data_IF_703088710992
#
_entry.id   IF_703088710992
#
_cell.length_a   1.000
_cell.length_b   1.000
_cell.length_c   1.000
_cell.angle_alpha   90.00
_cell.angle_beta   90.00
_cell.angle_gamma   90.00
#
_symmetry.space_group_name_H-M   'P 1'
#
loop_
_entity.id
_entity.type
_entity.pdbx_description
1 polymer ?
#
# COMPACT_ATOMS: atom_id res chain seq x y z
N UNK A 1 -10.23 -7.13 -0.51
CA UNK A 1 -9.63 -7.24 0.43
C UNK A 1 -9.68 -6.87 1.69
N UNK A 2 -9.20 -7.16 2.87
CA UNK A 2 -9.27 -5.82 4.23
C UNK A 2 -7.90 -6.48 4.64
N UNK A 3 -6.51 -5.38 4.73
CA UNK A 3 -5.87 -5.49 5.71
C UNK A 3 -5.60 -4.33 6.33
N UNK A 4 -5.20 -5.16 7.61
CA UNK A 4 -5.31 -3.90 8.84
C UNK A 4 -6.61 -2.61 9.03
N UNK A 5 -7.58 -3.47 8.67
CA UNK A 5 -8.93 -3.00 9.09
C UNK A 5 -9.04 -2.28 7.46
N UNK A 6 -8.62 -2.02 6.46
CA UNK A 6 -8.47 -0.92 5.31
C UNK A 6 -8.48 -1.98 3.71
N UNK A 7 -9.58 -1.49 3.36
CA UNK A 7 -9.89 -2.37 1.62
C UNK A 7 -8.45 -1.96 0.89
N UNK A 8 -7.87 -3.05 0.56
CA UNK A 8 -6.65 -2.99 -0.02
C UNK A 8 -7.00 -4.01 -1.39
N UNK A 9 -6.20 -3.89 -2.35
CA UNK A 9 -6.25 -4.16 -4.10
C UNK A 9 -5.02 -4.83 -4.54
N UNK A 10 -4.79 -6.02 -4.96
CA UNK A 10 -3.50 -6.57 -5.96
C UNK A 10 -3.05 -5.73 -7.26
N UNK A 11 -3.35 -4.56 -6.89
CA UNK A 11 -2.99 -3.19 -8.42
C UNK A 11 -3.77 -2.65 -8.14
N UNK A 12 -3.02 -1.97 -9.11
CA UNK A 12 -3.84 -0.07 -9.62
C UNK A 12 -5.16 -0.71 -10.21
N UNK A 13 -5.20 -1.62 -11.12
CA UNK A 13 -6.07 -1.46 -12.12
C UNK A 13 -7.34 -2.14 -11.61
N UNK A 14 -7.31 -2.96 -10.08
CA UNK A 14 -8.45 -3.28 -9.37
C UNK A 14 -8.95 -1.98 -8.52
N UNK A 15 -8.37 -1.32 -8.12
CA UNK A 15 -8.24 0.00 -6.87
C UNK A 15 -9.16 0.82 -7.76
N UNK A 16 -10.33 0.75 -6.46
CA UNK A 16 -11.19 1.99 -7.03
C UNK A 16 -11.85 2.83 -6.13
N UNK A 17 -11.49 4.25 -6.97
CA UNK A 17 -11.24 5.05 -6.01
C UNK A 17 -12.60 5.73 -4.93
N UNK A 18 -12.50 5.44 -3.61
CA UNK A 18 -13.83 5.90 -2.88
C UNK A 18 -13.96 7.19 -2.58
N UNK A 19 -15.02 7.93 -2.01
CA UNK A 19 -15.00 8.88 -0.97
C UNK A 19 -14.54 8.58 0.14
N UNK A 20 -13.50 10.06 0.21
CA UNK A 20 -12.51 10.08 1.22
C UNK A 20 -10.84 9.14 0.97
N UNK A 21 -10.82 9.07 0.18
CA UNK A 21 -9.86 7.78 -0.57
C UNK A 21 -9.09 8.93 -1.52
N UNK A 22 -8.56 9.86 -0.98
CA UNK A 22 -7.93 10.66 -1.74
C UNK A 22 -6.42 10.80 -2.19
N UNK A 23 -5.81 9.94 -1.61
CA UNK A 23 -4.28 9.73 -1.16
C UNK A 23 -4.29 8.11 -1.61
N UNK A 24 -3.77 7.70 -3.17
CA UNK A 24 -3.84 6.51 -3.19
C UNK A 24 -2.43 5.99 -3.06
N UNK A 25 -2.47 5.00 -2.54
CA UNK A 25 -0.98 3.90 -1.90
C UNK A 25 -0.74 3.08 -2.93
N UNK A 26 0.31 2.74 -3.27
CA UNK A 26 0.87 1.88 -4.33
C UNK A 26 2.09 1.42 -3.73
N UNK A 27 2.14 -0.21 -3.52
CA UNK A 27 3.64 -0.50 -3.07
C UNK A 27 3.64 -1.96 -3.95
N UNK A 28 4.91 -1.68 -4.47
CA UNK A 28 5.39 -3.27 -4.90
C UNK A 28 5.77 -4.49 -3.98
N UNK A 29 5.55 -5.62 -4.33
CA UNK A 29 5.41 -6.53 -3.31
C UNK A 29 6.94 -7.53 -3.72
N UNK A 30 7.85 -7.19 -2.92
CA UNK A 30 8.83 -8.41 -3.32
C UNK A 30 8.01 -9.40 -3.11
N UNK A 31 8.86 -10.72 -3.65
CA UNK A 31 8.80 -12.16 -3.26
C UNK A 31 9.29 -12.74 -2.71
N UNK A 32 10.58 -11.75 -2.00
CA UNK A 32 11.41 -11.90 -0.72
C UNK A 32 10.52 -11.66 0.91
N UNK A 33 9.60 -10.68 0.31
CA UNK A 33 8.35 -9.99 1.38
C UNK A 33 7.82 -11.01 2.47
N UNK A 34 8.27 -11.30 3.95
CA UNK A 34 7.65 -12.13 4.76
C UNK A 34 6.30 -11.98 4.76
N UNK A 35 5.29 -10.95 4.38
CA UNK A 35 3.67 -10.89 4.96
C UNK A 35 3.23 -11.39 3.77
N UNK A 36 3.69 -10.40 2.55
CA UNK A 36 2.67 -10.93 1.17
C UNK A 36 3.69 -11.42 -0.28
N UNK A 37 4.62 -11.84 0.20
CA UNK A 37 5.15 -12.85 -0.80
C UNK A 37 5.04 -14.09 -0.55
N UNK A 38 4.23 -14.62 0.29
CA UNK A 38 3.94 -15.90 0.10
C UNK A 38 2.27 -15.84 -0.30
N UNK A 39 1.62 -14.80 -0.33
CA UNK A 39 0.45 -15.02 -1.05
C UNK A 39 0.53 -14.90 -2.78
N UNK A 40 -0.69 -15.91 -2.91
CA UNK A 40 -1.25 -16.12 -4.15
C UNK A 40 -2.61 -16.08 -4.71
N UNK A 41 -3.08 -15.64 -5.91
CA UNK A 41 -4.15 -14.85 -6.13
C UNK A 41 -4.63 -16.69 -6.23
N UNK A 42 -5.93 -16.82 -6.38
CA UNK A 42 -7.04 -17.50 -6.47
C UNK A 42 -6.99 -18.61 -6.86
N UNK A 43 -5.93 -18.65 -8.30
CA UNK A 43 -5.35 -19.39 -9.42
C UNK A 43 -4.00 -19.84 -8.73
N UNK A 44 -3.61 -19.38 -7.60
CA UNK A 44 -2.32 -20.04 -7.28
C UNK A 44 -0.90 -20.39 -7.60
N UNK A 45 -0.85 -19.63 -8.81
CA UNK A 45 0.11 -19.33 -9.97
C UNK A 45 0.29 -17.89 -9.98
N UNK A 46 -0.77 -16.99 -10.11
CA UNK A 46 -0.30 -15.59 -10.32
C UNK A 46 -0.32 -14.76 -9.11
N UNK A 47 0.83 -14.12 -8.83
CA UNK A 47 1.65 -13.35 -7.70
C UNK A 47 1.42 -12.38 -8.00
N UNK A 48 0.53 -11.23 -6.92
CA UNK A 48 0.14 -9.66 -7.19
C UNK A 48 1.53 -8.95 -6.58
N UNK A 49 1.78 -8.44 -7.74
CA UNK A 49 3.19 -7.75 -8.01
C UNK A 49 3.79 -6.64 -6.83
N UNK A 50 2.21 -6.24 -7.04
CA UNK A 50 2.03 -4.88 -6.35
C UNK A 50 0.16 -4.65 -5.45
N UNK A 51 0.84 -3.94 -4.21
CA UNK A 51 -0.54 -3.97 -3.32
C UNK A 51 -1.25 -2.31 -3.29
N UNK A 52 -2.41 -1.98 -3.92
CA UNK A 52 -2.81 -0.47 -3.74
C UNK A 52 -3.84 -0.56 -2.75
N UNK A 53 -4.08 0.34 -1.82
CA UNK A 53 -4.91 0.87 -1.04
C UNK A 53 -5.64 2.49 -0.70
N UNK A 54 -6.39 2.43 -0.32
CA UNK A 54 -6.47 3.73 -0.25
C UNK A 54 -6.17 4.88 1.53
N UNK A 55 -5.77 5.98 1.25
CA UNK A 55 -5.44 6.60 2.31
C UNK A 55 -6.47 7.91 2.53
N UNK A 56 -6.73 8.40 3.71
CA UNK A 56 -7.48 9.68 3.90
C UNK A 56 -6.68 10.83 3.33
N UNK A 57 -7.49 12.09 3.16
CA UNK A 57 -6.98 13.17 2.19
C UNK A 57 -6.38 13.78 3.00
N UNK A 58 -5.60 13.70 4.54
CA UNK A 58 -4.95 14.33 5.27
C UNK A 58 -4.19 13.19 5.91
N UNK A 59 -4.15 12.04 5.27
CA UNK A 59 -3.11 10.82 5.86
C UNK A 59 -1.84 10.74 4.07
N UNK A 60 -0.61 10.18 4.32
CA UNK A 60 0.13 9.56 3.51
C UNK A 60 0.58 8.87 3.47
N UNK A 61 1.01 7.95 2.29
CA UNK A 61 1.69 6.82 2.27
C UNK A 61 2.86 6.53 3.12
N UNK A 62 2.83 5.61 4.27
CA UNK A 62 4.27 5.69 4.94
C UNK A 62 4.11 3.82 4.99
N UNK A 63 5.07 3.41 3.84
CA UNK A 63 4.86 1.98 3.60
C UNK A 63 3.72 1.15 3.64
N UNK A 64 3.38 0.33 4.32
CA UNK A 64 2.64 -0.96 4.09
C UNK A 64 1.03 0.22 5.09
N UNK A 65 1.27 1.25 5.54
CA UNK A 65 0.33 1.81 6.62
C UNK A 65 0.22 3.46 5.57
N UNK A 66 -1.14 4.30 6.16
CA UNK A 66 -1.44 5.33 6.58
C UNK A 66 -0.99 6.20 7.27
N UNK A 67 -0.68 6.85 7.18
CA UNK A 67 0.34 7.88 8.32
C UNK A 67 -0.46 9.76 8.11
N UNK A 68 -0.76 9.95 9.22
CA UNK A 68 -1.54 11.47 9.17
C UNK A 68 -0.33 12.26 8.94
N UNK A 69 -0.07 13.38 8.81
CA UNK A 69 0.94 14.55 8.66
C UNK A 69 1.04 15.41 10.20
N UNK A 70 2.01 14.65 10.60
CA UNK A 70 2.81 15.07 12.11
C UNK A 70 3.31 14.27 12.64
N UNK A 71 4.01 13.25 12.50
CA UNK A 71 4.99 12.45 13.51
C UNK A 71 6.01 11.87 12.41
N UNK A 72 7.36 11.85 12.31
CA UNK A 72 7.89 11.04 11.86
C UNK A 72 7.99 9.78 12.07
N UNK A 73 7.74 8.71 10.84
CA UNK A 73 8.01 6.98 11.45
C UNK A 73 8.62 7.14 10.13
N UNK A 74 10.14 6.49 10.28
CA UNK A 74 11.26 6.20 10.07
C UNK A 74 10.81 4.86 9.38
N UNK A 75 10.66 4.70 8.01
CA UNK A 75 10.87 3.47 7.11
C UNK A 75 12.26 3.66 6.57
N UNK A 76 12.93 2.86 7.41
CA UNK A 76 14.70 2.89 6.74
C UNK A 76 14.01 1.96 5.52
N UNK A 77 13.67 2.69 4.53
CA UNK A 77 14.27 1.41 2.94
C UNK A 77 14.31 2.23 1.60
N UNK A 78 12.90 3.32 1.77
CA UNK A 78 12.72 3.74 0.18
C UNK A 78 12.44 5.78 0.31
N UNK A 79 14.23 5.84 0.12
CA UNK A 79 13.75 7.38 -0.19
C UNK A 79 12.69 8.03 -1.20
N UNK A 80 11.91 8.39 -0.69
CA UNK A 80 11.19 9.76 -0.96
C UNK A 80 11.67 10.90 -0.59
N UNK A 81 12.69 11.01 -1.75
CA UNK A 81 13.32 12.63 -1.49
C UNK A 81 12.35 13.49 -1.81
N UNK A 82 11.83 14.42 -0.44
CA UNK A 82 10.85 15.58 -0.48
C UNK A 82 11.72 16.80 -0.34
N UNK A 83 12.48 17.12 -1.45
CA UNK A 83 13.58 18.84 -1.06
C UNK A 83 12.82 19.41 -0.62
N UNK A 84 13.68 20.58 -0.46
CA UNK A 84 13.62 21.93 0.43
C UNK A 84 12.35 22.86 0.06
#
# INVERSE_FOLDING_TARGET
MMWNNRPYYWGSNYYRPQRGQENVCRMPIDPSDPQFGNIYQPDGVTRPHEIVWGCSYYEYCCGYECCRGGGASTFSGYSASVGP
#
